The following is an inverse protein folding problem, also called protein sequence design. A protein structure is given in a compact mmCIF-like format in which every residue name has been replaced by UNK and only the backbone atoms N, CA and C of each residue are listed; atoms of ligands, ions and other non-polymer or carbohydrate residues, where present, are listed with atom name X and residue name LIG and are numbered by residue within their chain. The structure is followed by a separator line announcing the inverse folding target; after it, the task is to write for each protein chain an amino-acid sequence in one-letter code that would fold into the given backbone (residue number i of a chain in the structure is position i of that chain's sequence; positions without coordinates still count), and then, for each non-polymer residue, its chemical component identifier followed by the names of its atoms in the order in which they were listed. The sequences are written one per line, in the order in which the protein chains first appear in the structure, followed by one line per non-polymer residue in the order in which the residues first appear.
data_IF_825743595702
#
_entry.id   IF_825743595702
#
_cell.length_a   1.000
_cell.length_b   1.000
_cell.length_c   1.000
_cell.angle_alpha   90.00
_cell.angle_beta   90.00
_cell.angle_gamma   90.00
#
_symmetry.space_group_name_H-M   'P 1'
#
loop_
_entity.id
_entity.type
_entity.pdbx_description
1 polymer ?
#
# COMPACT_ATOMS: atom_id res chain seq x y z
N UNK A 1 32.03 11.92 -24.84
CA UNK A 1 30.69 11.72 -24.26
C UNK A 1 31.13 10.75 -22.80
N UNK A 2 32.24 10.50 -22.35
CA UNK A 2 32.19 9.61 -21.17
C UNK A 2 32.01 10.72 -19.54
N UNK A 3 31.99 12.20 -20.20
CA UNK A 3 32.15 13.20 -19.13
C UNK A 3 30.45 13.35 -18.46
N UNK A 4 29.64 13.57 -19.54
CA UNK A 4 28.18 13.66 -19.14
C UNK A 4 27.60 12.28 -18.23
N UNK A 5 27.41 11.41 -18.22
CA UNK A 5 27.32 10.20 -17.70
C UNK A 5 28.02 10.08 -16.54
N UNK A 6 29.30 10.46 -16.08
CA UNK A 6 29.88 11.15 -14.79
C UNK A 6 29.03 12.19 -13.63
N UNK A 7 28.54 12.50 -14.84
CA UNK A 7 27.54 13.66 -13.49
C UNK A 7 26.33 13.53 -13.61
N UNK A 8 25.66 12.32 -13.84
CA UNK A 8 24.39 12.33 -13.08
C UNK A 8 24.12 11.50 -12.10
N UNK A 9 22.67 12.33 -11.10
CA UNK A 9 22.98 11.88 -9.84
C UNK A 9 22.44 10.26 -9.46
N UNK A 10 23.13 9.73 -8.66
CA UNK A 10 23.24 8.02 -8.30
C UNK A 10 21.91 7.72 -8.32
N UNK A 11 20.62 9.29 -7.42
CA UNK A 11 19.16 8.83 -7.08
C UNK A 11 18.60 10.36 -6.78
N UNK A 12 16.89 10.13 -6.84
CA UNK A 12 16.59 11.32 -7.20
C UNK A 12 16.36 11.86 -5.62
N UNK A 13 16.37 12.90 -5.03
CA UNK A 13 15.78 12.95 -3.25
C UNK A 13 14.02 13.17 -3.28
N UNK A 14 13.86 12.56 -2.99
CA UNK A 14 12.36 12.72 -2.59
C UNK A 14 11.99 13.55 -1.29
N UNK A 15 10.84 14.08 -1.52
CA UNK A 15 10.45 15.14 0.05
C UNK A 15 9.50 13.93 0.85
N UNK A 16 9.17 12.88 0.33
CA UNK A 16 8.53 11.96 1.25
C UNK A 16 9.02 10.18 0.78
N UNK A 17 8.89 9.10 1.32
CA UNK A 17 9.20 8.08 1.31
C UNK A 17 7.96 7.44 0.14
N UNK A 18 8.04 7.41 -1.02
CA UNK A 18 7.11 7.21 -1.90
C UNK A 18 6.71 5.68 -2.11
N UNK A 19 7.76 4.67 -1.86
CA UNK A 19 7.09 3.05 -2.03
C UNK A 19 6.36 2.67 -0.61
N UNK A 20 6.60 3.40 0.44
CA UNK A 20 5.40 2.94 1.33
C UNK A 20 4.24 3.53 0.89
N UNK A 21 3.92 5.04 0.58
CA UNK A 21 2.84 6.08 0.55
C UNK A 21 1.74 5.21 -0.73
N UNK A 22 2.61 5.05 -1.85
CA UNK A 22 2.05 4.71 -3.15
C UNK A 22 1.90 3.05 -2.95
N UNK A 23 2.65 2.51 -2.44
CA UNK A 23 2.64 0.71 -2.50
C UNK A 23 3.48 0.72 -3.65
N UNK A 24 4.17 -0.60 -3.91
CA UNK A 24 5.08 -1.15 -4.98
C UNK A 24 4.93 -2.54 -4.79
N UNK A 25 4.91 -3.21 -5.97
CA UNK A 25 5.25 -4.60 -6.58
C UNK A 25 5.63 -4.95 -7.38
N UNK A 26 7.11 -5.37 -7.44
CA UNK A 26 8.09 -6.15 -8.57
C UNK A 26 8.38 -7.82 -8.19
N UNK A 27 8.85 -8.47 -8.91
CA UNK A 27 9.72 -9.26 -9.35
C UNK A 27 10.74 -9.06 -9.96
N UNK A 28 11.82 -9.46 -8.89
CA UNK A 28 13.34 -9.28 -9.81
C UNK A 28 13.83 -10.92 -9.81
N UNK A 29 14.98 -11.34 -10.20
CA UNK A 29 15.44 -12.85 -9.91
C UNK A 29 15.76 -12.59 -8.68
N UNK A 30 15.17 -13.58 -7.94
CA UNK A 30 15.30 -14.16 -6.80
C UNK A 30 14.90 -14.17 -5.78
N UNK A 31 13.99 -12.44 -5.86
CA UNK A 31 13.16 -12.19 -4.72
C UNK A 31 11.80 -11.28 -5.49
N UNK A 32 10.89 -11.44 -4.25
CA UNK A 32 9.44 -10.75 -4.98
C UNK A 32 9.84 -9.76 -3.82
N UNK A 33 9.04 -8.19 -4.61
CA UNK A 33 9.23 -6.98 -3.52
C UNK A 33 7.43 -6.67 -3.71
N UNK A 34 6.83 -6.89 -2.47
CA UNK A 34 5.50 -6.22 -2.11
C UNK A 34 5.22 -5.24 -0.79
N UNK A 35 5.46 -3.96 -1.54
CA UNK A 35 4.95 -3.31 -0.63
C UNK A 35 3.58 -2.99 -0.20
N UNK A 36 2.90 -2.64 0.69
CA UNK A 36 1.98 -2.16 0.95
C UNK A 36 1.48 -0.29 0.64
N UNK A 37 0.51 0.18 -0.37
CA UNK A 37 0.38 1.60 0.72
C UNK A 37 -0.34 1.81 1.97
N UNK A 38 -0.27 2.90 2.07
CA UNK A 38 -0.36 3.55 3.33
C UNK A 38 -1.24 5.25 3.85
N UNK A 39 -2.12 5.15 4.10
CA UNK A 39 -2.45 6.70 4.51
C UNK A 39 -1.18 7.53 4.75
N UNK A 40 -1.70 8.46 3.96
CA UNK A 40 -0.07 9.68 3.80
C UNK A 40 -0.44 10.38 5.40
N UNK A 41 -1.79 10.67 5.58
CA UNK A 41 -1.70 11.80 7.08
C UNK A 41 -1.05 10.99 8.22
N UNK A 42 -1.39 9.56 8.06
CA UNK A 42 -1.25 8.63 9.30
C UNK A 42 0.78 8.21 9.04
N UNK A 43 0.66 8.11 7.97
CA UNK A 43 2.30 7.88 7.35
C UNK A 43 3.08 9.06 7.87
N UNK A 44 2.90 10.69 7.53
CA UNK A 44 3.81 11.37 8.45
C UNK A 44 3.44 11.97 9.79
N UNK A 45 2.27 11.54 10.50
CA UNK A 45 2.25 11.35 11.57
C UNK A 45 2.91 10.66 12.15
N UNK A 46 2.91 9.28 12.10
CA UNK A 46 4.41 8.58 12.76
C UNK A 46 5.49 8.76 12.41
N UNK A 47 6.52 9.40 10.97
CA UNK A 47 7.21 9.77 10.95
C UNK A 47 7.96 11.14 11.84
N UNK A 48 6.75 12.43 12.29
CA UNK A 48 6.81 12.95 13.13
C UNK A 48 7.33 12.30 14.52
N UNK A 49 6.29 11.52 14.72
CA UNK A 49 6.47 11.07 16.14
C UNK A 49 7.87 9.77 16.24
N UNK A 50 8.25 9.71 15.42
CA UNK A 50 10.01 8.43 15.40
C UNK A 50 10.73 9.89 15.01
N UNK A 51 10.86 10.49 14.35
CA UNK A 51 11.84 11.83 14.27
C UNK A 51 11.71 12.32 15.99
N UNK A 52 11.24 12.78 16.66
CA UNK A 52 10.81 13.11 17.93
C UNK A 52 11.20 12.30 19.23
N UNK A 53 10.92 10.84 18.92
CA UNK A 53 11.56 9.41 19.88
C UNK A 53 11.50 8.60 18.66
N UNK A 54 12.92 8.17 18.32
CA UNK A 54 13.24 7.12 17.66
C UNK A 54 12.91 5.81 18.58
N UNK A 55 12.52 5.49 19.77
CA UNK A 55 12.31 4.29 20.61
C UNK A 55 10.96 4.03 20.77
N UNK A 56 9.86 4.80 20.10
CA UNK A 56 8.76 4.81 19.98
C UNK A 56 8.29 2.89 19.94
N UNK A 57 7.53 2.61 20.67
CA UNK A 57 7.03 1.13 20.78
C UNK A 57 6.19 0.94 19.39
N UNK A 58 6.04 -1.07 18.80
CA UNK A 58 5.48 -0.96 18.03
C UNK A 58 3.91 -0.85 17.73
N UNK A 59 3.78 -0.95 19.22
CA UNK A 59 2.35 -0.45 19.70
C UNK A 59 1.65 0.84 19.55
N UNK A 60 2.32 1.77 19.96
CA UNK A 60 2.27 3.10 19.91
C UNK A 60 2.57 3.24 18.27
N UNK A 61 3.04 3.07 17.32
CA UNK A 61 3.08 3.03 16.01
C UNK A 61 2.01 2.77 15.56
N UNK A 62 1.42 1.61 15.91
CA UNK A 62 0.07 0.97 15.70
C UNK A 62 -1.07 1.95 15.80
N UNK A 63 -0.87 2.62 17.18
CA UNK A 63 -1.78 3.50 18.18
C UNK A 63 -1.87 5.17 16.75
N UNK A 64 -0.83 5.46 16.27
CA UNK A 64 -0.83 6.44 14.76
C UNK A 64 -1.35 5.97 13.70
N UNK A 65 -0.66 4.61 12.95
CA UNK A 65 -0.93 4.21 11.85
C UNK A 65 -1.48 2.68 12.30
N UNK A 66 -2.83 2.40 11.68
CA UNK A 66 -3.27 1.32 12.75
C UNK A 66 -3.11 0.11 11.43
N UNK A 67 -2.75 0.34 9.70
CA UNK A 67 -1.91 -0.73 9.20
C UNK A 67 -1.93 -0.03 7.85
N UNK A 68 -1.79 -1.29 6.31
CA UNK A 68 -1.70 -0.61 5.53
C UNK A 68 -3.44 -0.06 4.82
N UNK A 69 -3.05 1.01 4.21
CA UNK A 69 -4.22 1.22 3.50
C UNK A 69 -4.12 1.90 1.77
N UNK A 70 -5.30 0.68 1.33
CA UNK A 70 -5.23 1.08 -0.35
C UNK A 70 -6.20 2.08 -1.01
N UNK A 71 -5.56 2.50 -1.91
CA UNK A 71 -6.40 3.73 -2.93
C UNK A 71 -7.87 3.39 -3.21
N UNK A 72 -8.08 2.06 -3.37
CA UNK A 72 -8.99 1.44 -3.77
C UNK A 72 -9.98 0.82 -2.77
N UNK A 73 -9.76 1.11 -1.52
CA UNK A 73 -10.25 0.62 -0.26
C UNK A 73 -9.73 -0.66 -0.15
N UNK A 74 -11.03 -1.25 0.90
CA UNK A 74 -10.82 -2.75 1.27
C UNK A 74 -10.41 -2.78 2.75
N UNK A 75 -10.54 -3.83 3.21
CA UNK A 75 -10.39 -4.14 5.11
C UNK A 75 -9.55 -5.12 5.12
N UNK A 76 -8.37 -4.68 5.90
CA UNK A 76 -7.35 -5.53 6.46
C UNK A 76 -7.94 -6.40 7.82
N UNK A 77 -8.36 -7.63 7.40
CA UNK A 77 -8.78 -8.72 8.14
C UNK A 77 -7.32 -9.24 8.91
N UNK A 78 -6.65 -8.56 9.92
CA UNK A 78 -5.44 -9.19 10.75
C UNK A 78 -5.87 -9.27 11.98
N UNK A 79 -5.15 -10.25 13.29
CA UNK A 79 -4.75 -10.15 14.42
C UNK A 79 -3.64 -8.73 14.50
N UNK A 80 -3.83 -7.98 15.96
CA UNK A 80 -2.86 -7.23 16.05
C UNK A 80 -1.26 -7.55 15.99
N UNK A 81 -1.13 -8.63 16.43
CA UNK A 81 -0.16 -9.39 16.17
C UNK A 81 0.72 -9.88 14.55
N UNK A 82 -0.19 -9.36 13.91
CA UNK A 82 0.01 -9.88 12.54
C UNK A 82 0.43 -8.47 12.04
N UNK A 83 -0.13 -7.52 12.37
CA UNK A 83 0.25 -6.18 11.84
C UNK A 83 1.56 -5.90 12.73
N UNK A 84 1.50 -6.24 13.67
CA UNK A 84 2.70 -6.14 14.62
C UNK A 84 3.94 -6.73 13.88
N UNK A 85 3.99 -8.15 13.49
CA UNK A 85 5.14 -8.41 13.05
C UNK A 85 5.21 -8.02 11.54
N UNK A 86 4.04 -7.23 10.64
CA UNK A 86 4.62 -6.62 9.29
C UNK A 86 5.30 -5.31 9.73
N UNK A 87 5.25 -4.27 10.80
CA UNK A 87 6.15 -2.92 11.18
C UNK A 87 7.29 -3.80 11.85
N UNK A 88 7.14 -4.88 12.49
CA UNK A 88 8.87 -5.30 12.95
C UNK A 88 9.65 -5.96 11.96
N UNK A 89 9.37 -6.54 11.66
CA UNK A 89 10.09 -7.26 10.06
C UNK A 89 9.70 -7.05 8.50
N UNK A 90 8.67 -6.49 8.33
CA UNK A 90 8.25 -5.57 6.59
C UNK A 90 7.55 -7.35 6.38
N UNK A 91 7.68 -8.16 6.80
CA UNK A 91 6.67 -9.59 6.08
C UNK A 91 5.57 -9.80 6.89
N UNK A 92 4.31 -10.31 6.30
CA UNK A 92 3.61 -10.53 6.67
C UNK A 92 2.47 -10.73 5.51
N UNK A 93 1.45 -12.38 5.87
CA UNK A 93 0.43 -12.57 5.58
C UNK A 93 -1.10 -11.84 5.96
N UNK A 94 -1.72 -10.74 5.46
CA UNK A 94 -3.01 -10.62 5.50
C UNK A 94 -3.87 -10.47 5.03
N UNK A 95 -4.83 -10.86 5.34
CA UNK A 95 -6.39 -11.04 4.92
C UNK A 95 -6.81 -9.71 4.36
N UNK A 96 -7.56 -9.49 3.42
CA UNK A 96 -7.59 -8.40 2.51
C UNK A 96 -9.21 -8.75 2.15
N UNK A 97 -9.71 -8.03 2.77
CA UNK A 97 -11.32 -8.45 1.92
C UNK A 97 -12.22 -7.11 1.51
N UNK A 98 -12.95 -7.67 0.12
CA UNK A 98 -13.57 -6.59 -0.48
C UNK A 98 -14.60 -6.04 -0.04
N UNK A 99 -15.33 -4.73 -0.09
CA UNK A 99 -16.51 -4.35 1.30
C UNK A 99 -17.57 -4.74 0.09
N UNK A 100 -18.54 -5.36 0.88
CA UNK A 100 -19.70 -5.53 0.41
C UNK A 100 -20.72 -5.15 1.34
N UNK A 101 -21.58 -3.96 0.78
CA UNK A 101 -23.12 -3.33 1.53
C UNK A 101 -24.22 -3.72 1.23
N UNK A 102 -25.51 -3.84 1.99
CA UNK A 102 -26.56 -4.12 1.53
C UNK A 102 -27.36 -2.95 1.48
N UNK A 103 -27.86 -3.04 0.21
CA UNK A 103 -28.48 -1.88 -0.92
C UNK A 103 -29.46 -2.67 -1.27
N UNK A 104 -30.77 -1.90 -0.71
CA UNK A 104 -31.82 -2.39 -1.09
C UNK A 104 -32.00 -3.85 -1.21
N UNK A 105 -31.57 -4.33 -0.30
CA UNK A 105 -31.82 -5.94 0.26
C UNK A 105 -30.97 -6.77 -0.75
N UNK A 106 -29.90 -5.87 -2.16
CA UNK A 106 -28.96 -6.83 -2.65
C UNK A 106 -27.57 -6.38 -2.36
N UNK A 107 -26.85 -7.49 -2.53
CA UNK A 107 -25.23 -6.87 -2.11
C UNK A 107 -24.83 -6.66 -3.65
N UNK A 108 -23.73 -5.12 -2.68
CA UNK A 108 -23.43 -3.65 -3.63
C UNK A 108 -21.60 -4.41 -3.15
N UNK A 109 -21.27 -4.53 -4.34
CA UNK A 109 -19.71 -4.39 -3.75
C UNK A 109 -19.10 -3.16 -3.90
N UNK A 110 -18.54 -2.20 -3.67
CA UNK A 110 -17.72 -1.06 -3.24
C UNK A 110 -16.97 -0.74 -3.03
N UNK A 111 -16.11 -1.74 -2.92
CA UNK A 111 -14.46 -1.37 -2.90
C UNK A 111 -13.59 -2.63 -3.30
N UNK A 112 -12.77 -3.09 -3.60
CA UNK A 112 -12.12 -4.27 -4.31
C UNK A 112 -10.99 -4.49 -3.60
N UNK A 113 -10.43 -6.01 -3.18
CA UNK A 113 -8.79 -6.22 -2.52
C UNK A 113 -7.93 -5.75 -3.71
N UNK A 114 -6.47 -5.30 -2.89
CA UNK A 114 -5.63 -5.14 -3.90
C UNK A 114 -5.54 -6.22 -4.53
N UNK A 115 -4.76 -5.87 -5.94
CA UNK A 115 -4.52 -7.05 -7.01
C UNK A 115 -5.40 -7.59 -7.85
N UNK A 116 -6.29 -7.42 -7.26
CA UNK A 116 -7.88 -8.44 -7.87
C UNK A 116 -8.40 -7.30 -9.24
N UNK A 117 -8.11 -8.13 -9.71
CA UNK A 117 -9.20 -7.50 -11.45
C UNK A 117 -10.44 -7.54 -11.13
N UNK A 118 -11.09 -6.93 -11.20
CA UNK A 118 -12.54 -6.59 -11.19
C UNK A 118 -13.10 -7.53 -12.25
N UNK A 119 -12.83 -7.20 -13.72
CA UNK A 119 -13.34 -7.87 -14.37
C UNK A 119 -12.95 -9.40 -14.60
N UNK A 120 -12.00 -10.24 -13.95
CA UNK A 120 -11.38 -11.36 -13.59
C UNK A 120 -12.92 -11.68 -13.00
N UNK A 121 -12.61 -11.11 -11.59
CA UNK A 121 -13.37 -11.82 -10.35
C UNK A 121 -14.97 -12.04 -10.98
N UNK A 122 -15.37 -10.75 -11.73
CA UNK A 122 -16.80 -10.66 -12.22
C UNK A 122 -17.47 -12.35 -13.34
N UNK A 123 -16.07 -12.28 -13.89
CA UNK A 123 -16.08 -12.97 -14.54
C UNK A 123 -16.64 -14.46 -14.41
N UNK A 124 -15.36 -14.89 -13.24
CA UNK A 124 -15.57 -15.83 -12.50
C UNK A 124 -16.91 -16.26 -11.42
N UNK A 125 -17.53 -14.67 -10.73
CA UNK A 125 -18.45 -14.96 -10.27
C UNK A 125 -20.11 -15.69 -10.53
N UNK A 126 -19.99 -14.85 -11.98
CA UNK A 126 -20.98 -15.18 -13.11
C UNK A 126 -21.10 -16.84 -13.62
N UNK A 127 -19.76 -17.03 -13.89
CA UNK A 127 -19.60 -18.54 -14.07
C UNK A 127 -20.11 -19.77 -13.18
N UNK A 128 -19.82 -19.07 -11.87
CA UNK A 128 -19.82 -19.84 -10.72
C UNK A 128 -21.06 -20.14 -9.94
N UNK A 129 -22.62 -18.81 -10.27
CA UNK A 129 -23.93 -18.95 -10.79
C UNK A 129 -24.24 -19.53 -11.55
N UNK A 130 -24.18 -19.59 -12.77
CA UNK A 130 -24.30 -20.17 -13.82
C UNK A 130 -23.87 -21.94 -13.46
N UNK A 131 -23.19 -22.22 -12.93
CA UNK A 131 -22.49 -23.91 -12.62
C UNK A 131 -23.23 -23.95 -11.19
N UNK A 132 -24.15 -23.23 -10.17
CA UNK A 132 -24.87 -23.26 -9.12
C UNK A 132 -23.91 -23.72 -7.86
N UNK A 133 -22.56 -23.59 -7.99
CA UNK A 133 -21.45 -23.14 -7.11
C UNK A 133 -22.31 -22.28 -6.04
N UNK A 134 -22.26 -21.40 -6.28
CA UNK A 134 -22.75 -19.96 -6.05
C UNK A 134 -24.37 -19.82 -5.68
N UNK A 135 -25.22 -20.93 -4.81
CA UNK A 135 -26.88 -20.81 -4.27
C UNK A 135 -27.37 -19.68 -3.78
N UNK A 136 -26.48 -18.24 -3.58
CA UNK A 136 -27.54 -17.29 -2.97
C UNK A 136 -27.85 -16.25 -4.01
N UNK A 137 -27.06 -16.45 -4.92
CA UNK A 137 -27.42 -15.18 -5.97
C UNK A 137 -27.88 -15.59 -7.79
N UNK A 138 -28.75 -14.59 -7.57
CA UNK A 138 -29.28 -15.20 -9.57
C UNK A 138 -28.32 -14.20 -10.40
N UNK A 139 -27.43 -13.43 -9.90
CA UNK A 139 -27.10 -12.39 -10.83
C UNK A 139 -26.01 -11.41 -10.65
N UNK A 140 -25.15 -10.81 -10.98
CA UNK A 140 -23.82 -10.04 -10.53
C UNK A 140 -24.33 -9.06 -12.48
N UNK A 141 -24.43 -7.97 -11.65
CA UNK A 141 -24.28 -6.71 -12.73
C UNK A 141 -23.31 -5.61 -12.35
N UNK A 142 -22.39 -4.80 -13.27
CA UNK A 142 -21.40 -3.84 -12.96
C UNK A 142 -21.92 -2.49 -14.02
N UNK A 143 -22.58 -1.97 -12.92
CA UNK A 143 -22.57 -0.82 -13.04
C UNK A 143 -21.55 0.56 -12.22
N UNK A 144 -20.56 0.16 -12.16
CA UNK A 144 -18.95 0.96 -11.90
C UNK A 144 -18.69 1.96 -13.14
N UNK A 145 -18.44 3.02 -12.31
CA UNK A 145 -18.04 4.54 -13.72
C UNK A 145 -17.29 4.67 -13.07
N UNK A 146 -16.62 6.11 -13.36
CA UNK A 146 -15.81 7.08 -13.27
C UNK A 146 -16.08 7.75 -11.84
N UNK A 147 -17.37 8.13 -11.41
CA UNK A 147 -17.87 9.00 -10.71
C UNK A 147 -18.42 8.41 -9.99
N UNK A 148 -19.09 6.96 -9.72
CA UNK A 148 -19.23 6.07 -8.51
C UNK A 148 -18.29 5.43 -8.09
N UNK A 149 -16.96 4.83 -8.49
CA UNK A 149 -16.19 4.08 -8.62
C UNK A 149 -16.62 2.68 -8.57
N UNK A 150 -16.21 1.57 -8.07
CA UNK A 150 -16.61 0.14 -7.87
C UNK A 150 -18.20 0.19 -7.51
N UNK A 151 -18.50 -0.11 -8.28
CA UNK A 151 -20.36 -0.66 -7.81
C UNK A 151 -20.94 -1.74 -8.74
N UNK A 152 -21.23 -3.11 -8.25
CA UNK A 152 -21.48 -4.36 -8.96
C UNK A 152 -22.89 -4.76 -7.63
N UNK A 153 -23.53 -4.95 -8.00
CA UNK A 153 -24.91 -5.57 -7.69
C UNK A 153 -25.26 -6.47 -7.50
N UNK A 154 -24.83 -7.87 -6.28
CA UNK A 154 -25.46 -9.33 -6.76
C UNK A 154 -26.84 -9.12 -6.55
N UNK A 155 -27.48 -9.57 -7.26
CA UNK A 155 -28.81 -9.52 -6.86
C UNK A 155 -29.18 -11.25 -6.05
N UNK A 156 -29.81 -11.49 -4.78
CA UNK A 156 -30.28 -12.00 -4.14
C UNK A 156 -31.08 -12.83 -4.86
N UNK A 157 -31.28 -14.24 -4.31
CA UNK A 157 -32.22 -14.98 -4.83
C UNK A 157 -33.25 -15.09 -3.78
N UNK A 158 -34.62 -15.36 -4.41
CA UNK A 158 -35.86 -15.48 -3.28
C UNK A 158 -35.62 -16.27 -1.83
N UNK A 159 -35.42 -15.27 -1.16
CA UNK A 159 -35.53 -16.46 0.34
C UNK A 159 -34.01 -16.62 1.37
N UNK A 160 -33.19 -15.56 0.74
CA UNK A 160 -31.59 -16.24 0.59
C UNK A 160 -31.54 -14.70 1.60
N UNK A 161 -30.48 -14.57 2.65
CA UNK A 161 -30.35 -13.36 3.49
C UNK A 161 -28.93 -12.79 2.64
N UNK A 162 -28.70 -11.34 3.03
CA UNK A 162 -27.60 -10.80 2.64
C UNK A 162 -25.92 -11.79 3.30
N UNK A 163 -25.91 -11.72 5.04
CA UNK A 163 -25.12 -12.27 5.40
C UNK A 163 -24.73 -14.28 4.58
N UNK A 164 -25.75 -15.00 4.36
CA UNK A 164 -25.24 -15.84 3.54
C UNK A 164 -24.44 -15.72 2.21
N UNK A 165 -25.47 -14.75 1.73
CA UNK A 165 -24.42 -14.37 0.59
C UNK A 165 -23.04 -13.89 0.50
N UNK A 166 -22.58 -13.13 1.35
CA UNK A 166 -21.67 -12.16 1.83
C UNK A 166 -20.50 -13.52 2.02
N UNK A 167 -20.76 -14.18 3.10
CA UNK A 167 -19.90 -15.56 3.75
C UNK A 167 -19.64 -16.41 2.45
N UNK A 168 -20.89 -16.67 1.58
CA UNK A 168 -20.75 -17.69 0.12
C UNK A 168 -19.55 -16.57 -0.98
N UNK A 169 -19.48 -15.58 -1.13
CA UNK A 169 -18.98 -14.82 -1.56
C UNK A 169 -17.24 -14.61 -1.28
N UNK A 170 -16.98 -14.48 0.34
CA UNK A 170 -15.58 -14.48 0.56
C UNK A 170 -15.22 -15.73 0.55
N UNK A 171 -15.72 -17.12 0.48
CA UNK A 171 -15.08 -18.34 0.88
C UNK A 171 -15.11 -18.53 -0.44
N UNK A 172 -15.41 -18.63 -1.77
CA UNK A 172 -15.52 -19.19 -2.77
C UNK A 172 -15.38 -18.26 -4.22
N UNK A 173 -14.51 -17.06 -3.66
CA UNK A 173 -14.41 -15.88 -4.18
C UNK A 173 -13.23 -15.18 -4.14
N UNK A 174 -11.90 -14.26 -4.54
CA UNK A 174 -10.89 -13.45 -4.75
C UNK A 174 -11.14 -12.45 -3.54
N UNK A 175 -12.62 -12.65 -3.47
CA UNK A 175 -13.19 -11.34 -3.06
C UNK A 175 -12.51 -11.34 -1.49
N UNK A 176 -12.30 -12.10 -1.04
CA UNK A 176 -11.74 -11.97 0.42
C UNK A 176 -10.15 -12.74 -0.10
N UNK A 177 -8.69 -12.26 0.08
CA UNK A 177 -7.52 -12.77 -0.63
C UNK A 177 -6.32 -13.11 0.57
N UNK A 178 -5.13 -13.77 0.86
CA UNK A 178 -4.27 -13.35 1.20
C UNK A 178 -3.46 -12.04 0.59
N UNK A 179 -2.93 -10.79 1.28
CA UNK A 179 -2.18 -10.27 0.48
C UNK A 179 -0.65 -10.45 1.24
N UNK A 180 0.61 -10.96 0.76
CA UNK A 180 1.80 -11.31 0.92
C UNK A 180 2.62 -10.21 1.12
N UNK A 181 2.71 -9.61 2.16
CA UNK A 181 3.94 -8.10 2.70
C UNK A 181 5.07 -8.93 1.98
N UNK A 182 6.35 -7.98 1.63
CA UNK A 182 7.34 -8.15 1.25
C UNK A 182 8.35 -7.49 1.35
N UNK A 183 8.43 -6.35 2.41
CA UNK A 183 9.19 -5.08 2.10
C UNK A 183 10.79 -5.25 1.99
N UNK A 184 10.90 -5.18 1.09
CA UNK A 184 12.68 -5.58 0.40
C UNK A 184 12.58 -4.27 -0.32
N UNK A 185 14.07 -3.49 0.44
CA UNK A 185 14.92 -2.50 0.49
C UNK A 185 16.09 -2.77 -0.26
N UNK A 186 16.65 -2.00 -1.12
CA UNK A 186 18.06 -1.62 -1.06
C UNK A 186 18.93 -0.93 -0.16
N UNK A 187 19.49 -1.65 0.40
CA UNK A 187 20.58 -0.33 1.38
C UNK A 187 21.38 0.05 0.61
N UNK A 188 22.55 1.04 1.24
CA UNK A 188 23.41 2.05 0.10
C UNK A 188 24.61 1.58 -0.49
N UNK A 189 24.71 -0.07 0.43
CA UNK A 189 25.72 -1.19 -0.50
C UNK A 189 25.04 -1.93 -1.07
N UNK A 190 24.22 -1.74 -2.11
CA UNK A 190 23.02 -2.08 -3.27
C UNK A 190 22.82 -3.58 -2.80
N UNK A 191 22.75 -3.85 -1.15
CA UNK A 191 22.29 -5.32 -0.98
C UNK A 191 20.76 -5.53 -0.67
N UNK A 192 20.10 -6.04 -0.90
CA UNK A 192 18.61 -6.27 -0.61
C UNK A 192 18.06 -7.04 0.54
N UNK A 193 17.49 -5.93 1.19
CA UNK A 193 17.35 -6.49 2.93
C UNK A 193 15.87 -5.85 2.61
N UNK A 194 14.88 -6.86 3.75
CA UNK A 194 13.84 -6.77 4.29
C UNK A 194 13.48 -5.40 5.48
N UNK A 195 13.30 -4.62 5.26
CA UNK A 195 12.83 -3.59 6.34
C UNK A 195 11.46 -3.15 7.08
N UNK A 196 11.46 -3.52 8.80
CA UNK A 196 10.38 -2.92 8.99
C UNK A 196 9.53 -1.85 8.94
N UNK A 197 8.79 -1.47 9.07
CA UNK A 197 8.13 0.69 9.21
C UNK A 197 9.06 0.95 9.72
N UNK A 198 9.53 1.08 10.94
CA UNK A 198 10.35 1.91 11.73
C UNK A 198 11.55 2.24 10.86
N UNK A 199 12.52 0.93 10.45
CA UNK A 199 13.90 0.68 9.59
C UNK A 199 13.36 1.41 8.20
N UNK A 200 12.56 1.62 7.78
CA UNK A 200 12.27 2.04 6.45
C UNK A 200 11.77 3.73 6.71
N UNK A 201 11.52 4.67 7.76
CA UNK A 201 11.13 5.51 8.16
C UNK A 201 12.82 6.39 8.47
N UNK A 202 13.10 5.53 9.41
CA UNK A 202 14.67 5.79 10.13
C UNK A 202 15.86 5.99 9.00
N UNK A 203 15.57 5.12 8.06
CA UNK A 203 16.68 4.80 6.52
C UNK A 203 16.25 6.52 5.72
N UNK A 204 14.70 7.16 5.52
CA UNK A 204 14.31 7.84 5.23
C UNK A 204 15.21 9.25 5.46
N UNK A 205 14.47 9.25 6.86
CA UNK A 205 15.62 10.55 7.95
C UNK A 205 16.81 10.50 7.24
N UNK A 206 17.18 9.77 7.81
CA UNK A 206 18.68 10.07 7.93
C UNK A 206 19.22 10.13 6.46
N UNK A 207 18.52 9.44 5.19
CA UNK A 207 19.28 10.26 3.64
C UNK A 207 18.69 11.78 3.49
N UNK A 208 17.35 12.21 4.10
CA UNK A 208 16.67 13.26 4.02
C UNK A 208 17.58 14.59 4.86
N UNK A 209 18.29 14.13 6.22
CA UNK A 209 19.17 15.06 6.23
C UNK A 209 20.67 15.37 5.53
N UNK A 210 21.10 14.06 5.18
CA UNK A 210 22.11 13.94 4.24
C UNK A 210 21.90 14.92 2.59
N UNK A 211 20.75 14.97 2.79
CA UNK A 211 20.52 15.80 1.25
C UNK A 211 20.29 17.12 1.77
N UNK A 212 19.57 17.49 3.13
CA UNK A 212 19.68 19.08 2.98
C UNK A 212 20.70 19.64 3.95
N UNK A 213 22.04 19.04 4.11
CA UNK A 213 23.43 19.26 4.65
C UNK A 213 23.82 19.65 3.44
N UNK A 214 23.78 18.52 2.12
CA UNK A 214 24.23 18.78 1.31
C UNK A 214 24.16 19.87 0.18
N UNK A 215 22.69 20.38 0.29
CA UNK A 215 22.07 21.35 -0.36
C UNK A 215 22.29 22.53 -0.13
N UNK A 216 22.23 22.83 1.28
CA UNK A 216 22.91 23.95 2.23
C UNK A 216 24.23 24.59 2.07
N UNK A 217 25.22 23.29 2.05
CA UNK A 217 26.78 23.80 1.88
C UNK A 217 27.14 23.95 0.36
N UNK A 218 26.36 23.61 -0.64
CA UNK A 218 26.04 24.04 -2.23
C UNK A 218 25.78 25.51 -1.99
N UNK A 219 24.85 25.73 -1.45
CA UNK A 219 24.32 26.85 -1.69
C UNK A 219 24.81 28.29 -0.84
N UNK A 220 25.69 27.76 0.29
CA UNK A 220 26.65 28.80 1.02
C UNK A 220 27.92 28.73 -0.21
N UNK A 221 28.56 27.55 -0.75
CA UNK A 221 29.28 27.89 -1.48
C UNK A 221 29.22 28.78 -2.97
N UNK A 222 27.98 28.29 -3.45
CA UNK A 222 27.61 29.44 -4.76
C UNK A 222 27.15 31.01 -4.20
N UNK A 223 26.77 30.90 -2.90
CA UNK A 223 26.77 32.74 -2.35
C UNK A 223 28.40 33.16 -2.38
N UNK A 224 29.20 32.46 -1.20
CA UNK A 224 30.21 32.61 -1.16
C UNK A 224 31.04 33.18 -2.49
N UNK A 225 31.01 31.98 -3.73
CA UNK A 225 32.05 32.59 -4.39
C UNK A 225 31.44 33.98 -5.47
N UNK A 226 30.22 34.17 -5.80
CA UNK A 226 29.57 35.68 -6.07
C UNK A 226 29.64 36.77 -5.68
N UNK A 227 30.04 36.55 -4.04
CA UNK A 227 30.42 37.58 -3.36
C UNK A 227 31.73 38.28 -3.99
N UNK A 228 32.81 37.25 -3.65
CA UNK A 228 34.32 37.30 -4.20
C UNK A 228 34.02 37.61 -5.42
N UNK A 229 33.57 37.31 -6.59
CA UNK A 229 33.57 37.83 -7.96
C UNK A 229 32.86 39.15 -8.16
N UNK A 230 32.08 40.09 -7.20
CA UNK A 230 32.11 41.21 -7.11
C UNK A 230 32.54 42.03 -6.16
N UNK A 231 33.56 41.47 -5.46
CA UNK A 231 35.00 42.32 -4.43
C UNK A 231 36.27 42.54 -5.45
N UNK A 232 36.45 41.62 -6.43
CA UNK A 232 36.94 41.96 -7.59
C UNK A 232 36.73 42.66 -8.57
#
# INVERSE_FOLDING_TARGET
ASDVYKRQPEFLPSRFPVAPLTGSEGIAAGFSVTIPSHNPIEFLKLTRALLANPDLSTDEMMEIMPGPDWGTGASVIASRNGIATYYDTGCAHLTVRSRLDNIGGDVVLKEIAPGISLRTVLGKIRDKIRAREITTLSGAEDHSDMDKGTHVVFTLRRGKKFNEAVRELYTTTELESTYAVNMVFTDRDNIPRTWGIRDVISQFLSLRDEVLIARSTACLLYTSDAADERSS
#
